data_IF_699536415370
#
_entry.id   IF_699536415370
#
_cell.length_a   1.000
_cell.length_b   1.000
_cell.length_c   1.000
_cell.angle_alpha   90.00
_cell.angle_beta   90.00
_cell.angle_gamma   90.00
#
_symmetry.space_group_name_H-M   'P 1'
#
loop_
_entity.id
_entity.type
_entity.pdbx_description
1 polymer ?
#
# COMPACT_ATOMS: atom_id res chain seq x y z
N UNK A 1 -16.11 2.57 8.59
CA UNK A 1 -15.32 2.49 9.69
C UNK A 1 -14.24 1.68 8.48
N UNK A 2 -14.66 0.38 8.34
CA UNK A 2 -13.94 -0.57 7.04
C UNK A 2 -12.84 0.11 5.92
N UNK A 3 -14.05 1.09 5.07
CA UNK A 3 -13.57 1.89 3.96
C UNK A 3 -11.95 2.53 4.07
N UNK A 4 -12.39 2.81 5.11
CA UNK A 4 -11.29 4.35 5.84
C UNK A 4 -9.77 3.25 6.41
N UNK A 5 -10.43 2.45 6.93
CA UNK A 5 -8.81 1.54 7.48
C UNK A 5 -8.71 0.39 6.00
N UNK A 6 -9.26 -0.18 5.50
CA UNK A 6 -8.80 -0.23 3.86
C UNK A 6 -8.03 0.58 3.27
N UNK A 7 -8.22 2.21 3.07
CA UNK A 7 -7.37 2.82 2.49
C UNK A 7 -6.45 3.15 3.21
N UNK A 8 -6.10 3.50 4.55
CA UNK A 8 -4.60 3.65 5.19
C UNK A 8 -3.97 2.80 4.75
N UNK A 9 -4.60 1.25 5.37
CA UNK A 9 -3.36 -0.21 5.43
C UNK A 9 -2.91 0.24 3.57
N UNK A 10 -3.64 0.73 2.43
CA UNK A 10 -3.13 1.21 0.96
C UNK A 10 -2.39 1.84 0.97
N UNK A 11 -2.43 2.78 1.45
CA UNK A 11 -1.73 4.27 1.84
C UNK A 11 -0.43 3.61 2.54
N UNK A 12 -0.15 3.24 3.56
CA UNK A 12 0.62 2.75 4.44
C UNK A 12 1.64 1.66 3.32
N UNK A 13 1.10 0.73 2.70
CA UNK A 13 1.51 -0.60 2.25
C UNK A 13 2.12 -0.20 0.59
N UNK A 14 1.80 1.22 0.13
CA UNK A 14 2.20 1.26 -1.53
C UNK A 14 3.74 2.07 -1.30
N UNK A 15 4.01 2.72 -0.75
CA UNK A 15 5.06 2.91 -0.71
C UNK A 15 6.12 1.80 -0.04
N UNK A 16 5.45 0.70 0.68
CA UNK A 16 6.28 -0.39 1.64
C UNK A 16 6.81 -1.55 0.34
N UNK A 17 5.60 -1.15 -0.37
CA UNK A 17 5.93 -1.94 -1.84
C UNK A 17 6.41 -1.37 -3.08
N UNK A 18 6.65 -0.30 -3.49
CA UNK A 18 7.02 0.40 -4.51
C UNK A 18 8.43 0.77 -4.17
N UNK A 19 8.64 0.99 -2.75
CA UNK A 19 9.96 2.34 -2.13
C UNK A 19 10.82 1.33 -1.16
N UNK A 20 11.20 -0.03 -1.14
CA UNK A 20 11.26 -0.95 -0.09
C UNK A 20 12.67 -0.44 -0.04
N UNK A 21 13.40 0.27 -0.26
CA UNK A 21 14.96 0.47 -0.33
C UNK A 21 15.23 1.91 0.34
N UNK A 22 14.19 2.72 -0.65
CA UNK A 22 13.93 4.10 0.14
C UNK A 22 13.71 4.23 1.37
N UNK A 23 12.49 3.32 2.10
CA UNK A 23 12.04 2.97 3.20
C UNK A 23 13.16 2.65 4.23
N UNK A 24 13.66 1.82 3.50
CA UNK A 24 15.05 1.17 4.71
C UNK A 24 16.02 2.28 4.81
N UNK A 25 16.43 3.04 3.58
CA UNK A 25 16.99 3.89 3.63
C UNK A 25 16.70 5.16 4.73
N UNK A 26 16.03 5.43 4.50
CA UNK A 26 15.22 6.41 5.93
C UNK A 26 15.18 6.14 7.09
N UNK A 27 14.96 5.05 6.84
CA UNK A 27 15.20 4.54 8.79
C UNK A 27 16.29 4.21 9.29
N UNK A 28 17.18 3.77 8.15
CA UNK A 28 18.95 4.06 8.51
C UNK A 28 18.96 4.94 9.06
N UNK A 29 18.74 6.09 7.65
CA UNK A 29 19.23 7.46 8.52
C UNK A 29 18.87 8.08 9.83
N UNK A 30 17.83 7.67 9.90
CA UNK A 30 17.63 8.13 11.27
C UNK A 30 18.19 7.23 12.39
N UNK A 31 18.38 5.71 12.46
CA UNK A 31 19.04 5.07 13.40
C UNK A 31 20.52 5.67 13.20
N UNK A 32 21.20 5.89 12.12
CA UNK A 32 23.05 6.26 12.28
C UNK A 32 22.49 7.92 13.07
N UNK A 33 21.66 9.19 12.78
CA UNK A 33 21.96 9.82 13.32
C UNK A 33 21.37 9.73 15.09
N UNK A 34 20.82 8.77 15.66
CA UNK A 34 20.78 8.70 16.91
C UNK A 34 22.04 7.66 17.24
N UNK A 35 23.19 7.62 17.10
CA UNK A 35 24.41 7.08 16.99
C UNK A 35 24.13 5.25 17.04
N UNK A 36 22.93 4.91 16.17
CA UNK A 36 22.99 3.48 15.98
C UNK A 36 23.84 2.71 15.02
N UNK A 37 24.90 2.08 14.72
CA UNK A 37 25.53 1.58 14.17
C UNK A 37 24.61 0.28 12.84
N UNK A 38 24.28 0.88 11.64
CA UNK A 38 23.55 -0.32 10.71
C UNK A 38 24.16 -0.71 9.49
N UNK A 39 23.58 -1.34 8.84
CA UNK A 39 24.12 -2.15 7.53
C UNK A 39 23.16 -2.16 6.62
N UNK A 40 23.72 -1.59 5.42
CA UNK A 40 23.06 -2.16 3.80
C UNK A 40 22.23 -3.08 4.12
N UNK A 41 21.12 -3.16 4.22
CA UNK A 41 19.54 -4.25 3.98
C UNK A 41 19.34 -4.78 5.14
N UNK A 42 20.05 -4.07 6.61
CA UNK A 42 19.41 -4.51 7.78
C UNK A 42 17.76 -4.63 8.33
N UNK A 43 17.48 -5.23 8.85
CA UNK A 43 16.04 -5.32 9.23
C UNK A 43 15.72 -3.97 10.07
N UNK A 44 16.46 -3.45 11.00
CA UNK A 44 16.75 -2.74 11.92
C UNK A 44 15.84 -1.39 11.73
N UNK A 45 16.19 -0.84 9.79
CA UNK A 45 16.44 0.03 9.14
C UNK A 45 15.14 -0.02 8.11
N UNK A 46 14.38 -0.66 7.72
CA UNK A 46 13.71 -1.34 7.03
C UNK A 46 11.98 -1.15 8.19
N UNK A 47 12.15 -1.67 9.74
CA UNK A 47 11.48 -1.82 10.61
C UNK A 47 10.98 0.21 10.91
N UNK A 48 12.30 0.95 10.83
CA UNK A 48 12.21 2.01 11.29
C UNK A 48 11.30 2.59 10.23
N UNK A 49 11.75 2.57 9.36
CA UNK A 49 11.35 2.97 8.24
C UNK A 49 9.37 3.36 7.81
N UNK A 50 9.43 1.95 8.15
CA UNK A 50 7.34 1.02 7.79
C UNK A 50 7.27 2.22 9.25
N UNK A 51 7.94 2.18 10.56
CA UNK A 51 7.39 3.25 11.62
C UNK A 51 6.92 4.70 11.22
N UNK A 52 7.91 5.10 10.41
CA UNK A 52 8.04 5.94 10.21
C UNK A 52 6.58 6.66 8.50
N UNK A 53 6.67 5.75 7.86
CA UNK A 53 5.63 5.56 6.75
C UNK A 53 4.15 5.58 7.77
N UNK A 54 3.80 4.84 8.56
CA UNK A 54 3.00 4.74 9.45
C UNK A 54 2.36 5.71 9.88
N UNK A 55 3.62 6.56 10.36
CA UNK A 55 3.36 7.76 11.10
C UNK A 55 3.06 8.83 10.31
N UNK A 56 3.48 8.93 9.26
CA UNK A 56 3.04 9.86 8.25
C UNK A 56 1.45 9.57 7.29
N UNK A 57 1.54 8.34 6.94
CA UNK A 57 -0.36 8.12 6.85
C UNK A 57 -1.12 8.95 7.69
N UNK A 58 -1.10 8.14 9.36
CA UNK A 58 -1.39 8.36 10.44
C UNK A 58 -1.88 10.09 10.13
N UNK A 59 -0.92 11.07 10.47
CA UNK A 59 -0.47 12.57 10.47
C UNK A 59 -1.45 12.97 9.09
N UNK A 60 -1.18 12.57 7.97
CA UNK A 60 -2.34 12.67 7.31
C UNK A 60 -3.34 12.39 7.46
N UNK A 61 -4.25 11.20 7.76
CA UNK A 61 -5.57 11.42 7.99
C UNK A 61 -6.12 12.33 9.15
N UNK A 62 -5.11 12.42 10.29
CA UNK A 62 -5.22 12.96 11.34
C UNK A 62 -5.65 14.61 11.25
N UNK A 63 -4.91 15.06 10.23
CA UNK A 63 -5.05 16.79 9.70
C UNK A 63 -5.88 16.34 9.06
N UNK A 64 -5.82 15.99 7.74
CA UNK A 64 -7.01 16.02 6.54
C UNK A 64 -8.25 15.10 6.90
N UNK A 65 -8.62 14.56 7.82
CA UNK A 65 -10.00 14.16 8.37
C UNK A 65 -10.26 12.58 6.93
N UNK A 66 -9.12 12.60 6.23
CA UNK A 66 -9.11 11.72 5.28
C UNK A 66 -8.32 11.21 4.27
N UNK A 67 -8.36 10.01 3.82
CA UNK A 67 -7.47 10.11 2.88
C UNK A 67 -7.68 9.50 1.24
N UNK A 68 -7.20 9.95 0.12
CA UNK A 68 -7.72 10.25 -0.82
C UNK A 68 -7.59 8.73 -1.90
N UNK A 69 -8.52 8.40 -2.97
CA UNK A 69 -9.58 8.57 -2.78
C UNK A 69 -10.89 8.62 -2.09
N UNK A 70 -11.80 9.27 -1.70
CA UNK A 70 -12.66 9.08 -0.49
C UNK A 70 -13.64 8.04 -0.97
N UNK A 71 -14.23 8.17 -2.47
CA UNK A 71 -15.65 7.58 -2.90
C UNK A 71 -16.26 8.12 -2.11
N UNK A 72 -17.76 7.75 -3.16
CA UNK A 72 -19.13 7.95 -2.47
C UNK A 72 -19.33 6.68 -2.06
N UNK A 73 -19.95 5.93 -0.90
CA UNK A 73 -20.83 4.65 -0.72
C UNK A 73 -21.75 4.51 -1.48
N UNK A 74 -22.55 5.40 -1.93
CA UNK A 74 -23.74 5.43 -2.78
C UNK A 74 -23.19 5.62 -4.12
N UNK A 75 -22.13 6.02 -4.38
CA UNK A 75 -21.84 6.06 -5.81
C UNK A 75 -21.40 4.72 -7.08
N UNK A 76 -21.97 4.29 -7.82
CA UNK A 76 -21.42 3.73 -8.77
C UNK A 76 -19.92 3.23 -8.82
N UNK A 77 -19.46 1.40 -8.52
CA UNK A 77 -18.04 1.44 -8.45
C UNK A 77 -17.34 1.32 -7.22
N UNK A 78 -18.09 2.08 -6.13
CA UNK A 78 -17.09 2.29 -4.73
C UNK A 78 -17.40 0.88 -4.23
N UNK A 79 -17.97 -0.06 -4.30
CA UNK A 79 -18.06 -1.61 -3.53
C UNK A 79 -17.18 -2.36 -4.21
N UNK A 80 -17.14 -1.72 -5.84
CA UNK A 80 -15.76 -2.76 -6.49
C UNK A 80 -14.56 -2.20 -6.39
N UNK A 81 -14.72 -1.11 -6.11
CA UNK A 81 -13.16 -0.26 -5.34
C UNK A 81 -12.70 -0.80 -4.47
N UNK A 82 -13.27 -0.58 -3.64
CA UNK A 82 -13.19 -1.36 -2.21
C UNK A 82 -12.34 -2.65 -2.39
N UNK A 83 -13.04 -3.09 -2.99
CA UNK A 83 -12.89 -5.09 -2.64
C UNK A 83 -11.52 -5.15 -3.58
N UNK A 84 -11.03 -4.61 -4.63
CA UNK A 84 -9.79 -4.52 -5.33
C UNK A 84 -8.61 -3.86 -4.74
N UNK A 85 -9.19 -2.89 -3.80
CA UNK A 85 -7.72 -2.22 -2.84
C UNK A 85 -7.82 -2.94 -1.36
N UNK A 86 -8.83 -3.92 -1.10
CA UNK A 86 -8.46 -5.27 -0.31
C UNK A 86 -7.74 -6.46 -0.68
N UNK A 87 -7.80 -6.79 -1.73
CA UNK A 87 -7.44 -7.51 -2.52
C UNK A 87 -5.62 -7.19 -2.51
N UNK A 88 -5.34 -6.00 -3.22
CA UNK A 88 -4.16 -5.50 -3.52
C UNK A 88 -3.12 -4.93 -2.02
N UNK A 89 -4.08 -4.95 -1.29
CA UNK A 89 -3.78 -4.43 0.29
C UNK A 89 -3.23 -6.58 0.72
N UNK A 90 -3.69 -7.28 0.69
CA UNK A 90 -4.03 -8.29 0.90
C UNK A 90 -2.33 -8.82 0.34
N UNK A 91 -2.13 -8.96 -0.96
CA UNK A 91 -1.44 -9.38 -1.45
C UNK A 91 -0.01 -8.64 -1.60
N UNK A 92 -0.29 -7.61 -0.95
CA UNK A 92 1.10 -6.41 -0.99
C UNK A 92 2.16 -6.67 0.54
N UNK A 93 0.54 -7.31 1.63
CA UNK A 93 1.23 -7.65 3.18
C UNK A 93 1.59 -9.23 2.92
N UNK A 94 1.26 -9.78 2.18
CA UNK A 94 1.65 -11.22 2.06
C UNK A 94 3.14 -10.55 1.29
N UNK A 95 3.49 -9.84 0.37
CA UNK A 95 5.00 -9.71 -0.47
C UNK A 95 5.49 -9.07 0.70
N UNK A 96 5.16 -8.02 1.55
CA UNK A 96 6.16 -7.40 2.77
C UNK A 96 6.22 -8.31 3.69
N UNK A 97 5.66 -9.39 4.37
CA UNK A 97 6.35 -10.48 5.01
C UNK A 97 6.93 -11.61 4.47
N UNK A 98 7.21 -11.67 3.38
CA UNK A 98 7.61 -12.54 2.62
C UNK A 98 9.68 -11.97 2.56
N UNK A 99 9.34 -10.42 2.46
CA UNK A 99 10.43 -9.99 2.05
C UNK A 99 10.88 -9.86 3.66
N UNK A 100 10.53 -9.70 4.74
CA UNK A 100 11.06 -10.31 5.88
C UNK A 100 11.21 -11.66 6.16
N UNK A 101 10.63 -12.69 5.67
CA UNK A 101 11.22 -14.10 6.00
C UNK A 101 11.85 -14.68 4.88
N UNK A 102 12.30 -14.15 3.66
CA UNK A 102 12.76 -14.78 2.92
C UNK A 102 14.35 -15.58 2.76
N UNK A 103 14.63 -14.68 4.21
CA UNK A 103 16.23 -15.55 4.86
C UNK A 103 16.42 -16.57 5.47
N UNK A 104 15.19 -16.94 6.28
CA UNK A 104 14.06 -18.30 6.49
C UNK A 104 14.93 -19.72 5.96
N UNK A 105 14.51 -19.18 4.17
CA UNK A 105 14.54 -20.20 2.75
C UNK A 105 16.22 -20.38 2.69
N UNK A 106 16.78 -21.91 3.09
CA UNK A 106 17.79 -21.96 2.91
C UNK A 106 18.27 -22.03 2.09
N UNK A 107 17.08 -22.84 0.67
CA UNK A 107 17.77 -23.12 -0.83
C UNK A 107 18.13 -21.91 -1.35
N UNK A 108 19.17 -21.89 -2.05
CA UNK A 108 18.95 -20.70 -2.81
C UNK A 108 18.29 -21.40 -4.37
N UNK A 109 18.12 -21.79 -5.14
CA UNK A 109 17.14 -21.87 -5.97
C UNK A 109 15.89 -21.79 -5.90
N UNK A 110 15.20 -22.21 -5.16
CA UNK A 110 13.92 -22.08 -4.03
C UNK A 110 13.69 -20.02 -4.11
N UNK A 111 14.90 -19.67 -3.50
CA UNK A 111 14.81 -17.95 -3.23
C UNK A 111 14.61 -17.42 -4.41
N UNK A 112 15.20 -17.68 -5.58
CA UNK A 112 15.33 -16.86 -7.28
C UNK A 112 14.46 -17.24 -7.87
N UNK A 113 13.69 -18.65 -7.63
CA UNK A 113 12.85 -18.62 -8.25
C UNK A 113 10.97 -17.67 -7.38
N UNK A 114 11.75 -17.31 -6.27
CA UNK A 114 10.26 -16.95 -5.56
C UNK A 114 10.13 -15.85 -5.33
N UNK A 115 11.91 -15.12 -5.61
CA UNK A 115 12.12 -13.64 -6.09
C UNK A 115 11.31 -13.35 -7.33
N UNK A 116 11.68 -13.95 -8.08
CA UNK A 116 10.87 -13.78 -10.21
C UNK A 116 9.46 -13.86 -9.81
N UNK A 117 8.42 -14.67 -8.72
CA UNK A 117 7.33 -14.39 -8.73
C UNK A 117 6.82 -13.55 -7.71
N UNK A 118 7.93 -12.79 -6.80
CA UNK A 118 7.73 -11.86 -6.24
C UNK A 118 7.48 -10.38 -7.07
N UNK A 119 8.41 -10.70 -7.49
CA UNK A 119 8.27 -9.17 -8.57
C UNK A 119 7.26 -8.95 -9.28
N UNK A 120 6.70 -10.05 -10.35
CA UNK A 120 5.54 -10.40 -11.28
C UNK A 120 4.10 -9.95 -10.17
N UNK A 121 4.35 -10.64 -8.74
CA UNK A 121 3.37 -10.37 -7.55
C UNK A 121 3.40 -8.27 -7.39
N UNK A 122 4.19 -7.99 -7.42
CA UNK A 122 4.17 -6.25 -6.91
C UNK A 122 3.52 -5.93 -8.02
N UNK A 123 3.77 -5.91 -9.53
CA UNK A 123 3.04 -5.08 -10.43
C UNK A 123 1.22 -5.66 -10.37
N UNK A 124 1.14 -6.75 -10.20
CA UNK A 124 -0.34 -7.43 -9.49
C UNK A 124 -0.91 -6.27 -8.83
N UNK A 125 -0.10 -5.92 -7.97
CA UNK A 125 -0.85 -5.42 -6.54
C UNK A 125 -1.01 -4.08 -7.13
N UNK A 126 -0.05 -3.53 -7.83
CA UNK A 126 -0.47 -2.00 -8.28
C UNK A 126 -1.21 -1.30 -9.41
N UNK A 127 -1.40 -2.78 -10.00
CA UNK A 127 -2.59 -2.96 -11.03
C UNK A 127 -4.07 -2.67 -10.30
N UNK A 128 -3.98 -3.54 -9.50
CA UNK A 128 -5.65 -3.71 -8.53
C UNK A 128 -5.46 -2.50 -7.50
N UNK A 129 -4.62 -1.98 -6.99
CA UNK A 129 -4.54 -0.38 -6.35
C UNK A 129 -4.70 1.07 -7.69
N UNK A 130 -4.38 0.39 -8.61
CA UNK A 130 -4.90 2.08 -9.61
C UNK A 130 -6.30 1.81 -9.86
N UNK A 131 -6.26 0.32 -10.54
CA UNK A 131 -7.76 -0.02 -10.84
C UNK A 131 -8.77 0.40 -9.43
N UNK A 132 -8.49 0.12 -8.11
CA UNK A 132 -9.43 0.13 -7.12
C UNK A 132 -9.30 1.68 -7.35
N UNK A 133 -8.34 2.54 -7.10
CA UNK A 133 -8.38 3.95 -6.47
C UNK A 133 -8.89 4.28 -7.63
N UNK A 134 -9.35 4.11 -8.91
CA UNK A 134 -9.91 4.31 -10.06
C UNK A 134 -11.28 4.87 -10.11
N UNK A 135 -11.57 3.18 -9.91
CA UNK A 135 -12.98 3.07 -9.42
C UNK A 135 -14.35 4.14 -8.23
N UNK A 136 -13.14 3.88 -7.23
CA UNK A 136 -13.41 4.45 -6.20
C UNK A 136 -13.22 6.25 -6.42
N UNK A 137 -12.31 7.08 -7.02
CA UNK A 137 -12.12 8.63 -7.81
C UNK A 137 -13.80 7.91 -8.69
N UNK A 138 -14.32 7.26 -9.83
CA UNK A 138 -15.24 7.95 -10.34
C UNK A 138 -16.96 8.01 -9.66
N UNK A 139 -16.60 6.84 -8.49
CA UNK A 139 -17.65 6.73 -7.64
C UNK A 139 -17.70 8.45 -7.25
N UNK A 140 -17.15 9.56 -6.27
CA UNK A 140 -17.25 10.34 -5.81
C UNK A 140 -17.48 11.56 -7.21
N UNK A 141 -17.06 10.77 -9.05
CA UNK A 141 -18.06 11.97 -9.23
C UNK A 141 -19.38 12.36 -9.35
N UNK A 142 -20.04 13.79 -9.67
CA UNK A 142 -21.33 13.98 -9.80
C UNK A 142 -21.58 12.57 -10.90
N UNK A 143 -22.69 12.01 -10.30
CA UNK A 143 -23.25 11.05 -11.34
C UNK A 143 -24.34 12.18 -12.04
N UNK A 144 -24.23 12.30 -13.82
CA UNK A 144 -25.18 12.68 -14.49
C UNK A 144 -26.42 11.84 -14.31
N UNK A 145 -27.40 12.76 -13.48
CA UNK A 145 -28.90 12.62 -13.65
C UNK A 145 -29.50 12.47 -14.71
N UNK A 146 -29.26 11.80 -15.76
CA UNK A 146 -30.42 11.81 -16.91
C UNK A 146 -32.08 12.17 -16.48
N UNK A 147 -31.97 13.44 -16.73
CA UNK A 147 -33.13 14.16 -17.01
C UNK A 147 -33.42 13.48 -18.03
N UNK A 148 -35.02 12.58 -17.28
CA UNK A 148 -35.84 11.87 -18.42
C UNK A 148 -36.33 13.21 -19.39
N UNK A 149 -36.16 12.87 -20.49
CA UNK A 149 -37.18 13.88 -21.57
C UNK A 149 -38.30 12.77 -21.21
N UNK A 150 -39.32 13.82 -20.01
CA UNK A 150 -40.80 13.62 -20.15
C UNK A 150 -41.06 13.65 -21.67
N UNK A 151 -41.52 12.83 -22.76
CA UNK A 151 -42.43 13.16 -23.79
C UNK A 151 -43.48 12.03 -23.69
#
# INVERSE_FOLDING_TARGET
MLPRINLFIAWFLIPQTLGMGWVAFAGRMLLEVLGVNTHEGDIPGRLVGAVLIFGTVYLILHFRGSLPPEGNPTGKGFGFGQRLVLAANLLAALFVIFQFTQFLIESHDLRLVLNGFTDAFGYWVMALWVIGFSFLYQSSLPQSSNLSPTK
#
